data_IF_863365219831
#
_entry.id   IF_863365219831
#
_cell.length_a   1.000
_cell.length_b   1.000
_cell.length_c   1.000
_cell.angle_alpha   90.00
_cell.angle_beta   90.00
_cell.angle_gamma   90.00
#
_symmetry.space_group_name_H-M   'P 1'
#
loop_
_entity.id
_entity.type
_entity.pdbx_description
1 polymer ?
#
# COMPACT_ATOMS: atom_id res chain seq x y z
N UNK A 1 14.97 3.35 -0.78
CA UNK A 1 14.11 1.93 -0.80
C UNK A 1 14.80 0.88 -1.12
N UNK A 2 14.62 0.05 0.43
CA UNK A 2 14.85 -0.98 -0.15
C UNK A 2 13.81 -2.03 -0.77
N UNK A 3 14.02 -2.57 -1.59
CA UNK A 3 13.33 -3.41 -2.46
C UNK A 3 13.56 -4.71 -1.79
N UNK A 4 12.71 -5.44 -0.80
CA UNK A 4 12.61 -6.54 -0.44
C UNK A 4 12.50 -8.07 -1.87
N UNK A 5 13.81 -7.77 -2.05
CA UNK A 5 13.50 -9.01 -3.21
C UNK A 5 14.39 -10.21 -2.73
N UNK A 6 13.61 -11.58 -3.07
CA UNK A 6 14.21 -12.45 -3.07
C UNK A 6 13.94 -13.43 -4.62
N UNK A 7 15.09 -13.54 -4.88
CA UNK A 7 15.19 -14.45 -6.22
C UNK A 7 14.49 -16.08 -5.83
N UNK A 8 13.34 -16.72 -6.25
CA UNK A 8 12.96 -17.83 -6.61
C UNK A 8 12.60 -18.33 -7.70
N UNK A 9 13.40 -19.62 -8.46
CA UNK A 9 13.46 -20.21 -9.29
C UNK A 9 12.03 -21.10 -9.33
N UNK A 10 11.14 -21.64 -10.45
CA UNK A 10 10.20 -22.41 -10.70
C UNK A 10 9.82 -23.39 -10.05
N UNK A 11 8.56 -23.61 -9.52
CA UNK A 11 7.67 -25.04 -9.90
C UNK A 11 6.92 -24.45 -10.34
N UNK A 12 6.41 -25.71 -10.79
CA UNK A 12 5.78 -25.35 -12.22
C UNK A 12 4.32 -26.17 -11.51
N UNK A 13 3.66 -26.01 -11.32
CA UNK A 13 2.30 -26.46 -11.07
C UNK A 13 0.45 -25.75 -11.89
N UNK A 14 0.17 -26.98 -12.25
CA UNK A 14 -1.20 -25.97 -13.21
C UNK A 14 -2.19 -25.45 -12.11
N UNK A 15 -2.13 -24.00 -11.34
CA UNK A 15 -3.20 -23.30 -10.96
C UNK A 15 -4.41 -23.16 -11.24
N UNK A 16 -4.97 -24.14 -10.90
CA UNK A 16 -6.52 -23.88 -11.50
C UNK A 16 -7.20 -22.40 -11.05
N UNK A 17 -7.83 -22.37 -12.09
CA UNK A 17 -8.62 -20.75 -12.21
C UNK A 17 -9.65 -20.98 -11.12
N UNK A 18 -10.10 -19.82 -9.87
CA UNK A 18 -11.02 -20.18 -9.18
C UNK A 18 -11.89 -18.89 -10.02
N UNK A 19 -13.33 -18.87 -10.02
CA UNK A 19 -14.26 -17.91 -10.21
C UNK A 19 -14.14 -16.99 -9.91
N UNK A 20 -13.80 -15.87 -9.95
CA UNK A 20 -13.09 -14.50 -9.68
C UNK A 20 -14.04 -13.14 -9.49
N UNK A 21 -15.15 -13.48 -9.83
CA UNK A 21 -16.13 -12.24 -9.74
C UNK A 21 -16.38 -11.94 -8.10
N UNK A 22 -16.37 -12.64 -7.03
CA UNK A 22 -16.56 -12.30 -6.08
C UNK A 22 -15.70 -12.34 -4.75
N UNK A 23 -14.23 -12.25 -5.69
CA UNK A 23 -12.71 -11.77 -4.10
C UNK A 23 -12.56 -10.78 -4.10
N UNK A 24 -13.33 -9.73 -2.61
CA UNK A 24 -13.10 -8.77 -2.38
C UNK A 24 -12.83 -8.70 -1.16
N UNK A 25 -11.39 -8.14 -0.68
CA UNK A 25 -10.88 -7.52 0.23
C UNK A 25 -11.37 -5.71 1.20
N UNK A 26 -11.91 -5.64 2.22
CA UNK A 26 -12.18 -4.50 3.37
C UNK A 26 -10.61 -4.16 3.39
N UNK A 27 -10.33 -3.22 3.65
CA UNK A 27 -9.28 -2.25 3.73
C UNK A 27 -9.59 -1.48 4.53
N UNK A 28 -8.22 -1.27 5.42
CA UNK A 28 -8.71 -0.67 7.24
C UNK A 28 -7.24 -0.10 6.64
N UNK A 29 -7.39 1.49 6.89
CA UNK A 29 -6.43 2.46 7.36
C UNK A 29 -5.72 2.21 8.49
N UNK A 30 -4.14 2.06 8.66
CA UNK A 30 -3.24 1.96 9.74
C UNK A 30 -3.44 2.69 10.69
N UNK A 31 -3.73 2.59 12.01
CA UNK A 31 -3.85 3.55 12.95
C UNK A 31 -2.57 4.56 13.09
N UNK A 32 -1.42 4.91 12.25
CA UNK A 32 -0.82 5.65 12.32
C UNK A 32 -1.17 6.73 11.20
N UNK A 33 -2.19 6.40 10.13
CA UNK A 33 -2.48 7.06 9.57
C UNK A 33 -1.81 7.45 7.80
N UNK A 34 -0.73 6.28 7.58
CA UNK A 34 -0.08 6.13 6.81
C UNK A 34 0.25 5.13 5.53
N UNK A 35 -0.99 4.14 5.81
CA UNK A 35 -1.02 3.21 4.91
C UNK A 35 -2.14 2.37 5.20
N UNK A 36 -2.35 1.72 3.92
CA UNK A 36 -3.85 0.99 3.82
C UNK A 36 -3.10 -0.55 4.16
N UNK A 37 -4.08 -1.23 4.91
CA UNK A 37 -3.93 -2.69 5.36
C UNK A 37 -5.22 -3.68 4.70
N UNK A 38 -4.85 -4.65 4.20
CA UNK A 38 -5.91 -5.72 3.77
C UNK A 38 -5.96 -6.40 4.95
N UNK A 39 -7.47 -6.52 5.47
CA UNK A 39 -7.88 -7.68 6.32
C UNK A 39 -8.44 -9.16 5.68
N UNK A 40 -7.56 -10.13 6.16
CA UNK A 40 -7.56 -11.72 5.72
C UNK A 40 -7.52 -12.76 6.79
N UNK A 41 -7.84 -13.84 6.59
CA UNK A 41 -7.33 -14.49 7.31
C UNK A 41 -7.02 -16.19 6.86
N UNK A 42 -5.72 -16.69 7.61
CA UNK A 42 -5.06 -17.37 7.22
C UNK A 42 -5.34 -18.84 7.94
N UNK A 43 -5.29 -19.60 6.92
CA UNK A 43 -4.82 -21.63 7.87
C UNK A 43 -6.11 -22.14 8.25
N UNK A 44 -6.10 -22.86 8.78
CA UNK A 44 -7.11 -23.66 9.25
C UNK A 44 -7.11 -24.39 10.71
N UNK A 45 -8.04 -23.86 11.99
CA UNK A 45 -8.95 -23.06 11.82
C UNK A 45 -8.03 -21.54 11.24
N UNK A 46 -8.83 -21.09 10.60
CA UNK A 46 -8.58 -19.66 9.94
C UNK A 46 -8.81 -18.72 11.21
N UNK A 47 -6.96 -17.81 11.09
CA UNK A 47 -6.79 -17.05 11.83
C UNK A 47 -6.62 -15.26 11.19
N UNK A 48 -7.14 -13.83 11.89
CA UNK A 48 -6.99 -13.11 11.62
C UNK A 48 -5.35 -12.17 11.25
N UNK A 49 -5.42 -11.61 9.81
CA UNK A 49 -4.51 -11.18 9.69
C UNK A 49 -4.53 -10.02 9.10
N UNK A 50 -3.65 -8.82 9.31
CA UNK A 50 -3.41 -7.59 8.75
C UNK A 50 -2.21 -7.47 7.22
N UNK A 51 -2.35 -7.16 6.31
CA UNK A 51 -1.64 -7.01 5.54
C UNK A 51 -1.13 -5.85 4.99
N UNK A 52 0.02 -5.46 4.71
CA UNK A 52 0.47 -4.11 3.82
C UNK A 52 -0.01 -4.49 2.33
N UNK A 53 -0.52 -3.77 1.40
CA UNK A 53 -1.51 -4.07 -0.05
C UNK A 53 0.05 -3.47 -0.35
N UNK A 54 1.17 -4.45 -1.37
CA UNK A 54 2.15 -4.22 -2.31
C UNK A 54 2.33 -4.58 -3.30
N UNK A 55 1.96 -3.73 -4.11
CA UNK A 55 2.15 -3.79 -5.70
C UNK A 55 3.71 -3.67 -6.15
N UNK A 56 4.56 -3.72 -5.14
CA UNK A 56 5.83 -3.51 -5.49
C UNK A 56 6.76 -4.93 -5.15
N UNK A 57 5.95 -5.68 -4.72
CA UNK A 57 5.80 -6.90 -3.97
C UNK A 57 5.31 -8.38 -4.65
N UNK A 58 5.93 -9.35 -4.83
CA UNK A 58 4.97 -10.34 -5.68
C UNK A 58 5.11 -11.80 -4.35
N UNK A 59 5.49 -11.65 -3.41
CA UNK A 59 5.61 -12.44 -2.53
C UNK A 59 4.66 -12.03 -1.25
N UNK A 60 3.88 -12.78 -0.96
CA UNK A 60 2.55 -12.62 0.24
C UNK A 60 3.59 -13.21 1.34
N UNK A 61 3.58 -12.26 2.53
CA UNK A 61 4.27 -13.45 3.88
C UNK A 61 3.42 -12.75 5.00
N UNK A 62 3.81 -13.18 5.82
CA UNK A 62 3.03 -13.15 7.61
C UNK A 62 4.11 -13.59 8.31
N UNK A 63 4.37 -13.07 9.86
CA UNK A 63 5.14 -12.82 10.62
C UNK A 63 4.67 -14.36 11.64
N UNK A 64 5.83 -15.52 11.67
CA UNK A 64 5.27 -16.52 11.99
C UNK A 64 5.67 -16.92 13.65
N UNK A 65 4.90 -17.78 14.60
CA UNK A 65 4.94 -17.92 15.83
C UNK A 65 6.55 -18.32 16.17
N UNK A 66 7.21 -18.87 14.97
CA UNK A 66 8.84 -19.17 15.59
C UNK A 66 9.85 -18.09 15.33
N UNK A 67 9.19 -17.08 15.51
CA UNK A 67 9.94 -15.77 14.75
C UNK A 67 11.22 -15.07 16.24
N UNK A 68 12.10 -14.93 15.76
CA UNK A 68 13.08 -13.91 16.75
C UNK A 68 13.02 -12.52 16.36
N UNK A 69 12.92 -11.76 16.53
CA UNK A 69 12.90 -10.31 16.54
C UNK A 69 11.61 -9.58 15.94
N UNK A 70 10.36 -10.17 16.14
CA UNK A 70 9.26 -10.06 15.43
C UNK A 70 8.37 -8.73 15.91
N UNK A 71 7.87 -7.94 15.47
CA UNK A 71 7.45 -6.95 15.34
C UNK A 71 6.28 -7.01 16.80
N UNK A 72 5.58 -6.01 17.46
CA UNK A 72 4.26 -6.51 18.55
C UNK A 72 3.25 -5.92 17.25
N UNK A 73 2.49 -6.85 17.03
CA UNK A 73 1.56 -6.76 16.71
C UNK A 73 -0.09 -6.95 17.03
N UNK A 74 -1.35 -6.41 16.39
CA UNK A 74 -2.42 -6.54 17.28
C UNK A 74 -2.93 -7.84 17.04
N UNK A 75 -3.00 -8.32 15.89
CA UNK A 75 -3.42 -9.72 15.46
C UNK A 75 -2.19 -10.75 16.24
N UNK A 76 -3.05 -12.02 16.20
CA UNK A 76 -1.59 -13.12 16.32
C UNK A 76 -0.98 -13.52 15.53
N UNK A 77 0.11 -14.10 15.89
CA UNK A 77 1.43 -14.44 14.61
C UNK A 77 0.95 -15.66 14.31
N UNK A 78 1.15 -15.98 13.05
CA UNK A 78 0.68 -17.40 12.63
C UNK A 78 1.62 -18.62 12.81
N UNK A 79 0.82 -19.78 13.64
CA UNK A 79 1.35 -20.76 14.19
C UNK A 79 1.03 -21.85 13.10
N UNK A 80 2.28 -22.17 11.83
CA UNK A 80 2.15 -23.37 11.34
C UNK A 80 1.58 -24.69 11.54
N UNK A 81 2.23 -25.07 12.89
CA UNK A 81 1.81 -26.10 13.66
C UNK A 81 0.73 -26.52 13.76
N UNK A 82 0.05 -24.96 14.30
CA UNK A 82 -1.59 -25.29 14.00
C UNK A 82 -2.68 -25.63 12.89
N UNK A 83 -1.97 -24.90 12.05
CA UNK A 83 -2.81 -25.10 10.12
C UNK A 83 -2.68 -26.48 9.86
N UNK A 84 -3.92 -26.92 9.53
CA UNK A 84 -3.75 -28.15 9.06
C UNK A 84 -3.75 -28.47 7.76
N UNK A 85 -3.87 -27.17 7.07
CA UNK A 85 -3.36 -27.06 5.68
C UNK A 85 -1.97 -26.10 5.79
N UNK A 86 -1.07 -25.76 6.20
CA UNK A 86 -0.33 -25.33 6.41
C UNK A 86 0.73 -27.15 5.07
N UNK A 87 1.53 -26.35 4.50
CA UNK A 87 2.35 -27.34 3.87
C UNK A 87 3.76 -26.61 3.73
N UNK A 88 5.19 -26.56 4.56
CA UNK A 88 6.17 -26.93 4.11
C UNK A 88 6.43 -26.51 2.79
N UNK A 89 7.34 -25.88 1.59
CA UNK A 89 8.25 -26.10 0.72
C UNK A 89 9.63 -26.18 0.62
N UNK A 90 10.36 -27.16 0.38
CA UNK A 90 11.33 -26.69 0.64
C UNK A 90 12.20 -25.90 0.13
N UNK A 91 13.42 -25.24 0.46
CA UNK A 91 13.81 -23.99 -0.73
C UNK A 91 15.40 -24.63 0.03
N UNK A 92 16.41 -24.56 -0.61
CA UNK A 92 17.93 -24.74 -0.59
C UNK A 92 18.78 -23.69 -0.34
N UNK A 93 17.83 -22.46 -0.61
CA UNK A 93 18.23 -20.99 -0.61
C UNK A 93 18.12 -20.45 1.09
N UNK A 94 18.78 -19.76 1.57
CA UNK A 94 19.02 -18.95 2.69
C UNK A 94 17.93 -17.83 2.99
N UNK A 95 16.90 -18.08 3.09
CA UNK A 95 15.92 -17.44 2.94
C UNK A 95 15.64 -16.97 4.45
N UNK A 96 15.11 -15.54 5.31
CA UNK A 96 15.40 -15.36 6.26
C UNK A 96 13.81 -16.14 7.00
N UNK A 97 13.18 -17.00 6.45
CA UNK A 97 11.31 -17.54 6.84
C UNK A 97 11.92 -18.87 6.16
N UNK A 98 10.53 -19.48 6.58
CA UNK A 98 9.88 -20.74 5.14
C UNK A 98 8.84 -20.07 4.36
N UNK A 99 9.43 -21.11 3.23
CA UNK A 99 8.46 -20.52 2.11
C UNK A 99 7.31 -21.99 2.16
N UNK A 100 5.94 -21.42 1.55
CA UNK A 100 5.13 -22.64 2.10
C UNK A 100 3.74 -22.46 0.93
N UNK A 101 2.66 -23.13 1.62
CA UNK A 101 1.35 -23.34 0.85
C UNK A 101 0.43 -23.22 1.70
N UNK A 102 -0.35 -22.62 2.07
CA UNK A 102 -1.45 -22.36 3.00
C UNK A 102 -2.78 -22.52 2.25
N UNK A 103 -3.91 -22.04 2.94
CA UNK A 103 -5.54 -21.70 2.67
C UNK A 103 -5.30 -20.14 2.90
N UNK A 104 -5.94 -18.89 2.61
CA UNK A 104 -6.10 -17.80 2.59
C UNK A 104 -7.78 -17.89 2.89
N UNK A 105 -8.40 -17.09 3.52
CA UNK A 105 -9.96 -16.91 3.60
C UNK A 105 -10.41 -15.31 3.22
N UNK A 106 -10.82 -15.46 2.34
CA UNK A 106 -11.74 -14.06 1.50
C UNK A 106 -12.82 -14.04 2.06
N UNK A 107 -13.87 -12.52 2.06
CA UNK A 107 -15.00 -12.39 2.54
C UNK A 107 -15.31 -12.31 0.97
N UNK A 108 -16.62 -12.83 0.57
CA UNK A 108 -17.64 -12.97 -0.47
C UNK A 108 -18.42 -11.60 -0.64
N UNK A 109 -18.96 -10.88 -1.95
CA UNK A 109 -19.88 -9.95 -1.83
C UNK A 109 -21.18 -10.19 -1.02
N UNK A 110 -21.67 -11.58 -1.10
CA UNK A 110 -22.37 -11.67 0.11
C UNK A 110 -22.26 -11.71 1.29
N UNK A 111 -21.19 -11.89 1.79
CA UNK A 111 -20.86 -11.69 3.35
C UNK A 111 -20.79 -13.10 3.25
N UNK A 112 -20.62 -14.15 2.48
CA UNK A 112 -20.02 -15.55 2.80
C UNK A 112 -18.54 -15.87 3.08
N UNK A 113 -17.71 -16.50 3.13
CA UNK A 113 -16.16 -16.53 3.09
C UNK A 113 -15.82 -17.99 2.23
N UNK A 114 -14.69 -17.72 1.69
CA UNK A 114 -14.27 -18.31 0.46
C UNK A 114 -12.82 -18.93 0.79
N UNK A 115 -12.61 -20.11 1.02
CA UNK A 115 -11.20 -20.72 1.24
C UNK A 115 -10.42 -20.91 -0.33
N UNK A 116 -9.13 -20.03 -0.06
CA UNK A 116 -9.18 -19.79 -1.15
C UNK A 116 -7.12 -20.28 -0.83
N UNK A 117 -6.57 -21.67 -1.86
CA UNK A 117 -5.10 -21.61 -1.95
C UNK A 117 -4.24 -20.91 -2.06
N UNK A 118 -3.24 -20.61 -1.41
CA UNK A 118 -1.99 -19.79 -2.01
C UNK A 118 -0.83 -21.03 -2.23
N UNK A 119 -0.31 -20.83 -2.96
CA UNK A 119 0.97 -21.94 -3.79
C UNK A 119 2.38 -21.38 -2.88
N UNK A 120 2.44 -20.49 -3.17
CA UNK A 120 3.74 -20.06 -2.50
C UNK A 120 3.58 -18.64 -1.57
N UNK A 121 3.68 -18.67 -0.34
CA UNK A 121 3.52 -17.87 0.64
C UNK A 121 4.71 -17.93 1.72
N UNK A 122 5.03 -16.69 2.52
CA UNK A 122 5.93 -16.69 3.29
C UNK A 122 5.88 -16.30 4.23
N UNK A 123 6.40 -17.30 5.40
CA UNK A 123 6.32 -17.64 6.86
C UNK A 123 7.27 -16.68 7.58
N UNK A 124 7.33 -15.63 8.14
CA UNK A 124 8.64 -15.28 7.98
C UNK A 124 8.83 -15.50 9.73
N UNK A 125 10.52 -15.58 9.90
CA UNK A 125 10.76 -16.46 11.31
C UNK A 125 11.97 -15.05 11.75
N UNK A 126 12.14 -13.65 11.21
CA UNK A 126 13.37 -12.76 11.59
C UNK A 126 12.51 -11.54 10.45
N UNK A 127 12.20 -10.30 10.92
CA UNK A 127 11.65 -8.79 10.92
C UNK A 127 12.67 -8.17 10.98
N UNK A 128 12.76 -7.03 9.57
CA UNK A 128 13.38 -5.92 9.66
C UNK A 128 12.83 -4.62 9.79
N UNK A 129 12.69 -3.76 10.11
CA UNK A 129 11.72 -2.51 9.60
C UNK A 129 10.36 -2.13 9.98
N UNK A 130 10.00 -2.93 10.53
CA UNK A 130 8.61 -3.17 11.38
C UNK A 130 8.65 -3.56 12.77
N UNK A 131 8.62 -2.14 13.42
CA UNK A 131 8.86 -1.67 15.03
C UNK A 131 7.49 -0.80 15.35
N UNK A 132 6.79 -1.85 16.37
CA UNK A 132 5.18 -1.48 16.80
C UNK A 132 4.53 -0.93 15.92
N UNK A 133 4.11 -2.21 14.61
CA UNK A 133 2.90 -1.10 13.84
C UNK A 133 2.23 -2.64 13.69
N UNK A 134 0.47 -2.78 13.26
CA UNK A 134 -0.18 -3.11 13.42
C UNK A 134 -0.70 -4.50 12.61
N UNK A 135 0.49 -4.21 11.10
CA UNK A 135 0.57 -5.25 10.63
C UNK A 135 1.30 -6.83 10.89
N UNK A 136 0.72 -7.48 10.45
CA UNK A 136 1.03 -8.57 10.43
C UNK A 136 1.96 -9.37 9.29
N UNK A 137 2.04 -8.57 8.03
CA UNK A 137 2.87 -8.83 6.91
C UNK A 137 2.55 -8.27 5.66
N UNK A 138 2.45 -8.78 4.83
CA UNK A 138 2.40 -8.49 3.08
C UNK A 138 1.85 -9.00 2.23
N UNK A 139 0.77 -8.80 1.85
CA UNK A 139 -0.08 -8.65 0.56
C UNK A 139 0.95 -8.73 -0.79
N UNK A 140 1.38 -9.41 -1.37
CA UNK A 140 2.49 -9.19 -2.91
C UNK A 140 1.49 -9.73 -3.70
N UNK A 141 1.13 -8.23 -4.53
CA UNK A 141 0.53 -7.91 -5.94
C UNK A 141 1.17 -7.60 -7.00
N UNK A 142 2.48 -7.47 -6.89
CA UNK A 142 3.41 -7.99 -8.40
C UNK A 142 3.48 -8.68 -9.11
N UNK A 143 3.92 -8.75 -10.29
CA UNK A 143 3.91 -8.82 -11.80
C UNK A 143 4.19 -10.59 -11.62
N UNK A 144 4.77 -10.97 -10.82
CA UNK A 144 5.62 -12.73 -10.86
C UNK A 144 4.55 -13.58 -10.90
N UNK A 145 4.08 -14.74 -10.91
CA UNK A 145 3.42 -15.95 -11.19
C UNK A 145 2.73 -16.00 -9.39
N UNK A 146 3.75 -16.04 -8.90
CA UNK A 146 3.10 -16.04 -7.22
C UNK A 146 2.39 -15.08 -6.78
N UNK A 147 2.03 -13.85 -7.11
CA UNK A 147 1.07 -12.47 -6.96
C UNK A 147 0.06 -13.40 -6.89
N UNK A 148 -0.70 -12.45 -6.30
CA UNK A 148 -2.25 -12.81 -5.73
C UNK A 148 -3.39 -12.93 -7.14
N UNK A 149 -2.79 -11.50 -7.60
CA UNK A 149 -3.23 -10.87 -9.02
C UNK A 149 -3.02 -12.00 -10.55
N UNK A 150 -1.84 -12.88 -10.42
CA UNK A 150 -1.70 -13.50 -11.64
C UNK A 150 -2.69 -14.77 -11.01
N UNK A 151 -2.75 -15.23 -9.86
CA UNK A 151 -3.51 -16.63 -9.34
C UNK A 151 -4.90 -16.04 -9.20
N UNK A 152 -5.56 -15.40 -9.28
CA UNK A 152 -6.76 -14.51 -9.30
C UNK A 152 -7.51 -13.98 -10.62
N UNK A 153 -6.88 -14.46 -11.86
CA UNK A 153 -7.50 -14.14 -13.01
C UNK A 153 -6.69 -12.92 -13.51
N UNK A 154 -6.07 -12.47 -12.87
CA UNK A 154 -4.78 -11.21 -13.91
C UNK A 154 -5.61 -10.16 -13.25
N UNK A 155 -6.42 -10.01 -13.08
CA UNK A 155 -7.05 -8.15 -12.93
C UNK A 155 -7.14 -8.02 -11.35
N UNK A 156 -6.91 -7.05 -11.02
CA UNK A 156 -6.71 -5.85 -9.91
C UNK A 156 -7.57 -4.46 -9.70
N UNK A 157 -8.58 -4.16 -8.84
CA UNK A 157 -8.66 -2.68 -8.70
C UNK A 157 -8.86 -2.51 -7.17
N UNK A 158 -8.46 -1.16 -7.20
CA UNK A 158 -8.21 -0.81 -5.47
C UNK A 158 -9.26 0.69 -5.42
N UNK A 159 -9.83 0.99 -4.53
CA UNK A 159 -9.75 1.99 -3.55
C UNK A 159 -9.30 2.12 -2.25
N UNK A 160 -8.46 2.98 -2.17
CA UNK A 160 -8.06 3.98 -1.04
C UNK A 160 -8.98 5.11 -0.41
N UNK A 161 -9.75 4.70 0.62
CA UNK A 161 -10.91 6.14 1.00
C UNK A 161 -10.25 7.16 2.07
N UNK A 162 -10.71 7.53 2.64
CA UNK A 162 -10.44 8.48 3.71
C UNK A 162 -9.35 7.68 5.17
N UNK A 163 -7.83 8.33 4.93
CA UNK A 163 -7.18 6.94 5.92
C UNK A 163 -7.33 7.75 7.07
N UNK A 164 -7.94 8.91 7.25
CA UNK A 164 -8.39 9.40 8.69
C UNK A 164 -9.57 8.67 8.76
N UNK A 165 -10.53 8.14 8.42
CA UNK A 165 -11.76 7.08 8.51
C UNK A 165 -11.55 5.62 8.39
N UNK A 166 -11.31 4.85 9.75
CA UNK A 166 -10.79 3.62 9.49
C UNK A 166 -12.22 2.31 9.78
N UNK A 167 -13.39 3.53 9.42
CA UNK A 167 -14.82 2.97 9.14
C UNK A 167 -14.99 2.72 7.76
N UNK A 168 -14.29 3.73 6.98
CA UNK A 168 -14.66 3.46 5.61
C UNK A 168 -15.13 3.00 4.52
N UNK A 169 -16.41 2.49 4.17
CA UNK A 169 -17.05 0.82 3.92
C UNK A 169 -16.25 0.74 2.52
N UNK A 170 -16.04 2.33 1.51
CA UNK A 170 -15.75 2.09 0.34
C UNK A 170 -14.04 1.87 -0.20
N UNK A 171 -13.13 1.67 1.45
CA UNK A 171 -11.89 1.01 1.08
C UNK A 171 -11.74 -0.48 0.83
N UNK A 172 -11.37 -0.84 -0.59
CA UNK A 172 -11.72 -2.36 -1.40
C UNK A 172 -10.85 -2.07 -2.15
N UNK A 173 -10.19 -3.63 -2.35
CA UNK A 173 -9.36 -4.63 -2.92
C UNK A 173 -10.36 -5.27 -3.73
N UNK A 174 -10.64 -5.59 -5.11
CA UNK A 174 -11.15 -6.28 -5.80
C UNK A 174 -10.47 -7.38 -7.09
N UNK A 175 -10.49 -8.91 -6.70
CA UNK A 175 -9.60 -9.72 -7.95
C UNK A 175 -10.50 -9.80 -9.45
N UNK A 176 -9.40 -10.24 -10.17
CA UNK A 176 -10.02 -10.83 -11.42
C UNK A 176 -11.29 -10.34 -12.18
N UNK A 177 -12.58 -10.97 -12.58
CA UNK A 177 -13.67 -10.61 -13.54
C UNK A 177 -14.36 -9.45 -12.40
N UNK A 178 -14.52 -9.61 -10.83
CA UNK A 178 -15.64 -8.33 -10.36
C UNK A 178 -14.60 -6.87 -10.41
N UNK A 179 -12.76 -7.60 -10.16
CA UNK A 179 -12.60 -5.69 -10.57
C UNK A 179 -13.49 -4.87 -11.83
N UNK A 180 -14.08 -3.73 -11.37
CA UNK A 180 -14.12 -2.79 -12.54
C UNK A 180 -13.56 -2.14 -12.80
N UNK A 181 -13.28 -1.93 -14.21
CA UNK A 181 -12.31 -1.05 -14.80
C UNK A 181 -12.64 -0.22 -15.87
N UNK A 182 -13.08 1.15 -15.04
CA UNK A 182 -13.60 1.98 -15.91
C UNK A 182 -12.96 3.58 -16.00
N UNK A 183 -13.07 4.06 -16.92
CA UNK A 183 -12.57 5.12 -17.24
C UNK A 183 -11.20 5.47 -18.10
N UNK A 184 -10.32 6.71 -18.12
CA UNK A 184 -9.34 6.85 -18.97
C UNK A 184 -8.28 5.66 -18.63
N UNK A 185 -7.64 5.33 -19.91
CA UNK A 185 -6.76 4.27 -19.71
C UNK A 185 -5.26 4.66 -19.94
N UNK A 186 -4.43 4.45 -19.36
CA UNK A 186 -2.38 4.62 -20.22
C UNK A 186 -2.29 3.13 -20.45
N UNK A 187 -1.08 3.13 -21.12
CA UNK A 187 -0.74 1.62 -21.47
C UNK A 187 0.12 1.70 -20.36
N UNK A 188 0.23 0.29 -19.49
CA UNK A 188 0.86 -0.43 -18.56
C UNK A 188 2.05 -0.74 -19.22
N UNK A 189 3.41 -0.50 -19.07
CA UNK A 189 4.74 -1.52 -19.40
C UNK A 189 4.86 -2.48 -17.98
N UNK A 190 4.69 -4.03 -18.48
CA UNK A 190 4.99 -5.08 -17.32
C UNK A 190 5.67 -5.80 -18.16
N UNK A 191 7.14 -5.49 -19.38
CA UNK A 191 8.33 -5.68 -19.71
C UNK A 191 9.11 -5.81 -18.19
N UNK A 192 9.07 -4.89 -17.25
CA UNK A 192 9.75 -4.72 -16.12
C UNK A 192 9.23 -6.12 -14.65
N UNK A 193 9.18 -5.73 -13.62
CA UNK A 193 9.28 -6.53 -12.87
C UNK A 193 8.13 -5.31 -11.72
N UNK A 194 7.43 -4.36 -12.22
CA UNK A 194 7.08 -3.18 -11.13
C UNK A 194 5.58 -3.54 -12.25
N UNK A 195 4.64 -2.54 -11.90
CA UNK A 195 3.46 -1.96 -12.55
C UNK A 195 3.92 -0.22 -12.98
N UNK A 196 4.58 -0.43 -13.94
CA UNK A 196 5.04 0.85 -14.72
C UNK A 196 4.07 1.41 -15.80
N UNK A 197 4.01 3.02 -15.58
CA UNK A 197 3.26 3.55 -16.82
C UNK A 197 4.40 4.83 -17.30
N UNK A 198 4.00 5.54 -18.27
CA UNK A 198 4.76 6.66 -18.84
C UNK A 198 4.54 7.77 -18.62
N UNK A 199 4.60 8.54 -18.20
CA UNK A 199 4.33 10.08 -17.61
C UNK A 199 5.08 10.92 -18.68
N UNK A 200 4.49 11.83 -18.97
CA UNK A 200 4.71 13.10 -19.89
C UNK A 200 5.19 14.21 -19.36
N UNK A 201 4.76 14.43 -17.98
CA UNK A 201 5.25 15.77 -17.06
C UNK A 201 4.32 15.77 -15.93
N UNK A 202 4.22 17.19 -15.35
CA UNK A 202 3.80 17.20 -13.63
C UNK A 202 2.93 18.80 -14.50
N UNK A 203 2.16 18.84 -13.98
CA UNK A 203 1.14 20.38 -14.19
C UNK A 203 0.85 21.15 -12.52
N UNK A 204 1.10 22.17 -12.27
CA UNK A 204 0.17 22.50 -11.14
C UNK A 204 -0.72 23.40 -11.35
N UNK A 205 -2.33 23.37 -11.20
CA UNK A 205 -2.90 24.27 -12.06
C UNK A 205 -2.87 24.38 -13.53
N UNK A 206 -3.06 24.96 -13.75
CA UNK A 206 -2.83 24.97 -15.50
C UNK A 206 -1.41 25.17 -15.66
N UNK A 207 -0.21 25.01 -15.32
CA UNK A 207 0.88 25.43 -15.48
C UNK A 207 1.63 24.09 -15.71
N UNK A 208 2.16 23.70 -17.01
CA UNK A 208 2.66 22.64 -17.37
C UNK A 208 3.98 23.05 -17.05
N UNK A 209 4.79 22.01 -15.67
CA UNK A 209 6.19 22.07 -15.28
C UNK A 209 7.02 21.95 -16.65
N UNK A 210 8.41 22.90 -16.67
CA UNK A 210 9.49 22.40 -17.47
C UNK A 210 10.30 21.73 -16.73
N UNK A 211 10.38 20.26 -17.03
CA UNK A 211 10.34 18.90 -16.72
C UNK A 211 11.05 18.26 -17.69
N UNK A 212 12.68 18.03 -18.33
CA UNK A 212 13.27 16.96 -19.38
C UNK A 212 11.98 15.66 -19.07
N UNK A 213 11.69 15.56 -19.96
CA UNK A 213 10.70 14.07 -19.91
C UNK A 213 11.64 12.75 -19.73
N UNK A 214 12.79 12.31 -20.24
CA UNK A 214 13.71 11.68 -19.85
C UNK A 214 13.63 11.21 -18.52
N UNK A 215 13.84 12.26 -17.72
CA UNK A 215 13.50 11.83 -16.57
C UNK A 215 12.16 10.62 -16.24
N UNK A 216 11.15 10.73 -16.51
CA UNK A 216 9.95 10.07 -16.98
C UNK A 216 10.13 9.00 -16.91
N UNK A 217 11.38 8.50 -18.27
CA UNK A 217 11.13 7.52 -19.37
C UNK A 217 11.74 6.24 -18.96
N UNK A 218 10.89 4.88 -19.03
CA UNK A 218 11.29 3.70 -18.59
C UNK A 218 12.39 3.46 -19.60
N UNK A 219 13.36 3.06 -18.99
CA UNK A 219 14.38 2.40 -19.73
C UNK A 219 14.44 0.64 -19.93
N UNK A 220 15.05 0.26 -20.57
CA UNK A 220 15.01 -0.88 -20.44
C UNK A 220 15.82 -1.97 -18.72
N UNK A 221 15.13 -3.04 -18.78
CA UNK A 221 14.70 -3.69 -17.38
C UNK A 221 14.33 -3.19 -16.31
N UNK A 222 13.40 -2.33 -16.51
CA UNK A 222 12.61 -1.61 -15.51
C UNK A 222 13.55 -0.50 -14.32
N UNK A 223 14.36 -0.03 -14.72
CA UNK A 223 15.23 1.08 -14.58
C UNK A 223 14.15 2.64 -15.10
N UNK A 224 14.15 3.20 -14.67
CA UNK A 224 13.98 5.21 -14.69
C UNK A 224 12.06 4.48 -15.04
N UNK A 225 11.50 5.29 -15.26
CA UNK A 225 10.22 5.28 -15.68
C UNK A 225 8.75 5.54 -14.01
N UNK A 226 7.71 5.64 -14.04
CA UNK A 226 6.82 5.56 -13.12
C UNK A 226 6.20 4.73 -12.54
N UNK A 227 6.75 4.11 -11.33
CA UNK A 227 5.77 3.17 -10.83
C UNK A 227 5.02 3.32 -10.22
N UNK A 228 3.51 3.16 -10.16
CA UNK A 228 1.98 2.63 -9.14
C UNK A 228 2.67 1.60 -8.10
N UNK A 229 3.08 2.02 -7.17
CA UNK A 229 3.41 1.26 -5.75
C UNK A 229 2.38 1.56 -4.39
N UNK A 230 1.64 0.87 -4.02
CA UNK A 230 0.52 1.00 -3.28
C UNK A 230 1.49 0.34 -1.62
N UNK A 231 2.50 0.03 -1.79
CA UNK A 231 3.73 -0.06 -0.62
C UNK A 231 3.95 1.10 0.02
N UNK A 232 4.09 1.75 -0.86
CA UNK A 232 4.55 3.13 -0.58
C UNK A 232 3.82 4.20 -0.38
N UNK A 233 3.72 4.73 1.06
CA UNK A 233 3.16 6.21 1.33
C UNK A 233 3.03 7.60 0.30
N UNK A 234 4.75 7.54 0.45
CA UNK A 234 4.83 9.05 -0.50
C UNK A 234 4.98 8.65 -1.78
N UNK A 235 4.41 9.69 -3.10
CA UNK A 235 5.22 9.80 -4.69
C UNK A 235 6.66 10.04 -4.29
N UNK A 236 7.33 9.66 -4.97
CA UNK A 236 8.75 9.59 -4.57
C UNK A 236 9.45 10.23 -6.44
N UNK A 237 9.87 11.21 -6.44
CA UNK A 237 10.14 11.77 -7.38
C UNK A 237 11.66 11.75 -7.47
N UNK A 238 12.55 11.20 -8.91
CA UNK A 238 13.72 11.76 -9.21
C UNK A 238 13.99 13.47 -8.72
N UNK A 239 15.34 13.74 -8.58
CA UNK A 239 15.57 15.08 -8.44
C UNK A 239 15.10 16.12 -9.13
N UNK A 240 15.21 16.10 -10.69
CA UNK A 240 15.05 16.75 -11.76
C UNK A 240 13.70 16.94 -11.74
N UNK A 241 12.72 16.11 -11.19
CA UNK A 241 11.54 16.15 -11.37
C UNK A 241 10.43 16.99 -9.94
N UNK A 242 11.03 16.60 -9.10
CA UNK A 242 10.80 16.88 -7.28
C UNK A 242 11.31 18.77 -7.19
N UNK A 243 12.59 19.19 -8.02
CA UNK A 243 12.86 20.27 -7.88
C UNK A 243 12.04 21.07 -8.53
N UNK A 244 11.46 20.87 -9.53
CA UNK A 244 11.11 22.15 -10.40
C UNK A 244 9.16 22.11 -9.75
N UNK A 245 8.52 20.86 -9.20
CA UNK A 245 7.69 20.77 -8.44
C UNK A 245 7.69 21.66 -7.46
N UNK A 246 8.69 21.18 -6.21
CA UNK A 246 8.70 21.89 -4.87
C UNK A 246 8.76 23.52 -5.15
N UNK A 247 9.49 23.84 -6.22
CA UNK A 247 10.03 25.33 -6.33
C UNK A 247 8.49 26.23 -6.98
N UNK A 248 7.57 25.55 -7.50
CA UNK A 248 6.55 25.81 -8.14
C UNK A 248 5.62 26.19 -6.75
N UNK A 249 5.33 25.07 -6.11
CA UNK A 249 4.19 24.85 -5.32
C UNK A 249 5.14 25.70 -3.85
N UNK A 250 5.81 26.18 -3.93
CA UNK A 250 6.83 27.03 -2.86
C UNK A 250 6.19 28.00 -3.25
N UNK A 251 6.43 28.69 -4.97
CA UNK A 251 5.89 30.31 -5.25
C UNK A 251 4.24 30.86 -4.84
N UNK A 252 3.60 29.04 -4.99
CA UNK A 252 2.20 29.90 -4.88
C UNK A 252 1.78 29.84 -3.18
N UNK A 253 2.75 29.08 -2.64
CA UNK A 253 2.87 29.27 -0.71
C UNK A 253 3.02 29.70 -0.13
N UNK A 254 4.24 30.11 -0.31
CA UNK A 254 4.83 30.83 0.45
C UNK A 254 4.20 32.48 1.09
N UNK A 255 3.74 33.49 -0.44
CA UNK A 255 3.08 34.20 0.43
C UNK A 255 1.98 34.46 0.88
N UNK A 256 1.01 33.16 0.87
CA UNK A 256 0.21 33.21 2.08
C UNK A 256 0.18 32.19 3.09
N UNK A 257 1.30 31.13 3.14
CA UNK A 257 1.53 30.05 4.14
C UNK A 257 3.26 30.53 5.23
N UNK A 258 3.22 30.43 6.25
CA UNK A 258 4.06 30.28 6.94
C UNK A 258 4.95 28.78 6.91
N UNK A 259 6.35 29.28 6.26
CA UNK A 259 6.54 27.48 5.68
C UNK A 259 7.81 26.96 7.35
N UNK A 260 7.00 26.11 7.44
CA UNK A 260 8.44 25.53 8.81
C UNK A 260 9.37 24.02 8.22
N UNK A 261 10.44 24.59 8.43
CA UNK A 261 11.73 23.42 8.48
C UNK A 261 11.55 22.27 9.33
N UNK A 262 11.63 21.08 9.12
CA UNK A 262 12.18 19.62 9.82
C UNK A 262 13.41 19.72 9.30
N UNK A 263 13.94 19.79 10.25
CA UNK A 263 15.54 19.31 10.26
C UNK A 263 16.24 18.39 10.08
N UNK A 264 15.58 16.70 10.30
CA UNK A 264 15.51 15.59 10.02
C UNK A 264 15.23 14.83 8.49
N UNK A 265 14.43 15.94 7.62
CA UNK A 265 13.65 16.08 6.53
C UNK A 265 13.73 17.42 5.57
N UNK A 266 15.16 17.58 5.64
CA UNK A 266 15.06 19.37 5.13
C UNK A 266 14.55 19.41 3.37
N UNK A 267 14.49 18.32 2.44
CA UNK A 267 13.68 18.44 1.48
C UNK A 267 12.23 18.48 1.19
N UNK A 268 11.28 18.41 2.43
CA UNK A 268 9.67 18.19 2.82
C UNK A 268 9.61 20.00 2.52
N UNK A 269 9.08 20.39 2.14
CA UNK A 269 8.26 21.73 2.00
C UNK A 269 7.19 21.38 2.51
N UNK A 270 7.65 21.81 3.72
CA UNK A 270 6.26 21.81 5.37
C UNK A 270 5.65 23.47 5.62
N UNK A 271 4.51 23.35 5.65
CA UNK A 271 3.68 25.18 5.98
C UNK A 271 2.91 24.41 7.99
N UNK A 272 3.01 25.35 7.73
CA UNK A 272 2.24 25.74 9.35
C UNK A 272 0.93 25.57 8.96
N UNK A 273 0.00 24.65 9.24
CA UNK A 273 -1.55 24.50 9.15
C UNK A 273 -2.23 25.15 9.72
N UNK A 274 -2.92 25.92 9.18
CA UNK A 274 -4.27 26.72 9.55
C UNK A 274 -5.06 26.46 10.54
N UNK A 275 -4.56 26.24 12.26
CA UNK A 275 -5.89 25.91 12.69
C UNK A 275 -7.11 27.03 12.52
N UNK A 276 -8.05 26.41 12.26
CA UNK A 276 -9.39 27.21 12.80
C UNK A 276 -9.82 27.30 13.96
N UNK A 277 -10.38 28.35 14.89
CA UNK A 277 -11.27 28.69 15.83
C UNK A 277 -12.52 28.36 15.26
N UNK A 278 -13.51 27.55 15.57
CA UNK A 278 -15.14 27.42 15.88
C UNK A 278 -15.27 28.18 17.14
N UNK A 279 -16.22 29.31 16.66
CA UNK A 279 -16.90 29.99 17.94
C UNK A 279 -18.41 29.66 17.34
N UNK A 280 -19.37 29.18 18.86
CA UNK A 280 -20.36 28.79 18.61
C UNK A 280 -21.31 30.41 19.43
N UNK A 281 -22.23 31.19 18.70
CA UNK A 281 -22.53 32.02 19.90
C UNK A 281 -24.40 31.90 19.34
N UNK A 282 -24.81 30.95 20.91
CA UNK A 282 -25.60 30.41 21.04
C UNK A 282 -27.34 31.10 21.01
N UNK A 283 -26.88 31.94 21.29
CA UNK A 283 -28.19 32.99 21.66
C UNK A 283 -28.36 33.54 19.86
N UNK A 284 -27.50 33.75 19.17
CA UNK A 284 -27.74 34.42 17.66
C UNK A 284 -27.59 33.02 16.63
N UNK A 285 -27.64 31.75 17.34
CA UNK A 285 -27.83 30.92 16.13
C UNK A 285 -26.64 30.80 15.50
N UNK A 286 -25.76 31.36 15.72
CA UNK A 286 -24.12 31.48 14.45
C UNK A 286 -22.83 30.32 15.20
N UNK A 287 -22.34 29.81 13.93
CA UNK A 287 -21.22 29.20 14.12
C UNK A 287 -19.86 29.79 13.15
N UNK A 288 -18.86 30.35 13.96
CA UNK A 288 -18.26 31.16 13.15
C UNK A 288 -16.77 30.41 12.94
N UNK A 289 -16.26 29.98 11.78
CA UNK A 289 -15.00 29.79 11.48
C UNK A 289 -13.73 30.70 11.20
N UNK A 290 -13.06 31.02 11.96
CA UNK A 290 -12.06 31.60 11.98
C UNK A 290 -10.31 31.21 12.13
N UNK A 291 -9.98 31.96 10.82
CA UNK A 291 -8.48 32.12 11.06
C UNK A 291 -7.61 32.34 12.02
N UNK A 292 -7.07 31.81 12.75
CA UNK A 292 -6.71 32.50 13.91
C UNK A 292 -4.96 33.65 13.65
N UNK A 293 -5.12 34.70 14.64
CA UNK A 293 -3.88 34.76 15.09
C UNK A 293 -3.91 34.88 16.29
N UNK A 294 -3.27 34.11 17.12
CA UNK A 294 -3.55 34.02 18.55
C UNK A 294 -3.74 34.72 19.65
N UNK A 295 -3.03 35.86 19.06
CA UNK A 295 -2.54 36.99 20.01
C UNK A 295 -3.98 37.64 20.02
N UNK A 296 -4.86 37.99 19.52
CA UNK A 296 -6.20 38.45 19.92
C UNK A 296 -6.80 37.80 21.01
N UNK A 297 -6.92 36.72 21.36
CA UNK A 297 -7.33 36.34 22.50
C UNK A 297 -6.92 36.50 24.05
N UNK A 298 -5.55 37.11 23.99
CA UNK A 298 -4.95 37.74 25.78
C UNK A 298 -5.26 39.54 25.42
N UNK A 299 -6.11 39.87 24.37
CA UNK A 299 -6.98 41.41 25.01
C UNK A 299 -8.09 41.88 25.28
#
# INVERSE_FOLDING_TARGET
MRYYQYRMTALRENVGLLDSSDMTLGLVASDAGVTFLASMSIGQPPIPQLLIVDTGSSLSWVQCASCRGCSRQVVPLFDPSKSSTYVDIPCTAGALGNIASEQLQFETTDGGKLPVPIHVFGCANTISGLSNSQESGLLGLGLFRFSRVRQLGGKLSHCFGDIHDPKYEHSMLVFGEGAVLEGDVTPLDTSGRLYSVSMEGISVGDEKLNIDPSIFKSQTLGDGGVVIDTGSTYSVLAKGGYEPLREEVQSLLDPSLQRITYSQEPGLLCYKGQSYNVGYDIDGGKMYVQRINCELLQS
#
